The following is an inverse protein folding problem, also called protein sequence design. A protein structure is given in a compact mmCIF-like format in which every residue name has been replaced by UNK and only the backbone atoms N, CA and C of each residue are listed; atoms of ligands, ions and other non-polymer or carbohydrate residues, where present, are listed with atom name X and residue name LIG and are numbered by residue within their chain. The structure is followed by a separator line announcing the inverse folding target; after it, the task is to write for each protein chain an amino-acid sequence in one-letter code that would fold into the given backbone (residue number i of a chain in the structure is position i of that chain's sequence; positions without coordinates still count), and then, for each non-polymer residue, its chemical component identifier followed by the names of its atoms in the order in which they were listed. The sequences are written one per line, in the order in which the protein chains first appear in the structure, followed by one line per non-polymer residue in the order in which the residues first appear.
data_IF_951150985136
#
_entry.id   IF_951150985136
#
_cell.length_a   1.000
_cell.length_b   1.000
_cell.length_c   1.000
_cell.angle_alpha   90.00
_cell.angle_beta   90.00
_cell.angle_gamma   90.00
#
_symmetry.space_group_name_H-M   'P 1'
#
loop_
_entity.id
_entity.type
_entity.pdbx_description
1 polymer ?
#
# COMPACT_ATOMS: atom_id res chain seq x y z
N UNK A 1 18.74 14.92 -19.51
CA UNK A 1 16.94 15.56 -19.85
C UNK A 1 16.37 14.44 -19.43
N UNK A 2 15.85 13.79 -18.23
CA UNK A 2 14.76 12.89 -17.80
C UNK A 2 13.64 12.89 -18.07
N UNK A 3 13.45 12.56 -19.19
CA UNK A 3 11.64 12.27 -19.22
C UNK A 3 11.11 10.95 -18.50
N UNK A 4 10.74 11.41 -17.06
CA UNK A 4 9.84 10.79 -16.39
C UNK A 4 8.71 10.47 -17.52
N UNK A 5 8.15 9.29 -17.45
CA UNK A 5 7.16 8.61 -17.66
C UNK A 5 6.15 8.71 -17.36
N UNK A 6 5.09 10.24 -17.86
CA UNK A 6 3.87 10.41 -17.28
C UNK A 6 2.66 9.62 -18.46
N UNK A 7 2.03 8.46 -18.07
CA UNK A 7 0.75 7.37 -18.49
C UNK A 7 0.02 8.93 -18.42
N UNK A 8 -0.38 9.95 -19.79
CA UNK A 8 -1.37 11.06 -20.00
C UNK A 8 -2.80 10.11 -20.32
N UNK A 9 -3.27 10.12 -18.99
CA UNK A 9 -4.90 9.83 -19.22
C UNK A 9 -5.38 10.60 -18.07
N UNK A 10 -6.41 11.25 -18.51
CA UNK A 10 -6.91 12.29 -17.62
C UNK A 10 -7.78 11.22 -16.60
N UNK A 11 -7.61 11.86 -15.48
CA UNK A 11 -8.23 11.25 -14.16
C UNK A 11 -8.39 10.08 -13.63
N UNK A 12 -7.72 10.25 -12.07
CA UNK A 12 -7.94 9.16 -10.82
C UNK A 12 -6.93 7.82 -10.72
N UNK A 13 -6.26 7.58 -9.70
CA UNK A 13 -5.45 6.45 -9.51
C UNK A 13 -6.48 5.03 -9.63
N UNK A 14 -6.45 4.90 -10.88
CA UNK A 14 -7.51 4.06 -11.05
C UNK A 14 -6.29 2.46 -11.29
N UNK A 15 -5.42 2.85 -10.88
CA UNK A 15 -4.60 1.44 -10.49
C UNK A 15 -4.36 1.29 -9.15
N UNK A 16 -5.14 1.95 -8.30
CA UNK A 16 -4.79 1.48 -6.90
C UNK A 16 -5.25 0.87 -6.56
N UNK A 17 -5.77 -0.51 -5.67
CA UNK A 17 -6.41 -1.17 -5.53
C UNK A 17 -6.20 -0.95 -3.66
N UNK A 18 -7.60 -1.14 -2.96
CA UNK A 18 -8.02 -0.42 -1.48
C UNK A 18 -8.34 -1.97 -1.25
N UNK A 19 -7.71 -2.50 0.37
CA UNK A 19 -8.52 -4.03 0.38
C UNK A 19 -8.64 -3.23 2.13
N UNK A 20 -9.84 -2.75 2.68
CA UNK A 20 -10.23 -2.68 4.25
C UNK A 20 -10.21 -3.41 4.99
N UNK A 21 -9.59 -4.08 5.76
CA UNK A 21 -9.94 -5.29 6.80
C UNK A 21 -9.96 -4.60 8.18
N UNK A 22 -11.18 -5.07 8.64
CA UNK A 22 -12.16 -4.31 9.60
C UNK A 22 -11.54 -5.75 10.87
N UNK A 23 -10.69 -5.06 12.33
CA UNK A 23 -10.90 -6.41 13.10
C UNK A 23 -12.39 -6.33 13.81
N UNK A 24 -12.82 -7.35 13.81
CA UNK A 24 -14.27 -7.67 14.22
C UNK A 24 -14.32 -8.16 15.82
N UNK A 25 -13.17 -8.75 16.18
CA UNK A 25 -13.28 -9.10 17.56
C UNK A 25 -11.46 -9.78 17.97
N UNK A 26 -10.86 -9.39 18.92
CA UNK A 26 -9.87 -9.33 19.62
C UNK A 26 -8.48 -8.41 19.72
N UNK A 27 -7.65 -8.80 19.78
CA UNK A 27 -6.39 -7.45 19.16
C UNK A 27 -4.99 -7.97 18.53
N UNK A 28 -4.53 -7.29 17.60
CA UNK A 28 -3.92 -7.20 16.72
C UNK A 28 -2.53 -6.10 17.16
N UNK A 29 -1.33 -6.87 17.05
CA UNK A 29 -0.07 -6.37 17.27
C UNK A 29 0.18 -5.46 15.86
N UNK A 30 0.62 -3.94 16.30
CA UNK A 30 1.27 -3.35 14.92
C UNK A 30 2.00 -3.48 14.82
N UNK A 31 3.07 -3.88 15.81
CA UNK A 31 4.25 -4.57 15.02
C UNK A 31 4.53 -6.15 14.55
N UNK A 32 3.77 -6.77 14.83
CA UNK A 32 3.29 -8.19 14.31
C UNK A 32 3.19 -7.93 13.03
N UNK A 33 1.47 -7.32 12.26
CA UNK A 33 1.35 -7.02 11.42
C UNK A 33 2.36 -5.91 10.50
N UNK A 34 3.61 -5.10 11.01
CA UNK A 34 4.81 -5.00 10.28
C UNK A 34 5.52 -5.72 9.69
N UNK A 35 5.74 -6.78 10.44
CA UNK A 35 6.45 -7.92 10.60
C UNK A 35 6.03 -9.22 9.47
N UNK A 36 5.03 -9.08 9.77
CA UNK A 36 4.35 -10.08 8.99
C UNK A 36 4.46 -9.53 7.43
N UNK A 37 3.52 -8.28 7.22
CA UNK A 37 3.73 -7.47 5.79
C UNK A 37 5.47 -7.64 4.86
N UNK A 38 6.30 -7.63 5.78
CA UNK A 38 7.68 -7.79 5.45
C UNK A 38 8.27 -8.85 5.09
N UNK A 39 7.54 -9.90 5.39
CA UNK A 39 7.69 -11.64 5.48
C UNK A 39 7.14 -12.01 4.47
N UNK A 40 6.00 -10.93 4.09
CA UNK A 40 5.06 -11.43 2.45
C UNK A 40 5.72 -11.14 1.93
N UNK A 41 6.09 -9.61 1.60
CA UNK A 41 6.86 -9.28 0.36
C UNK A 41 8.41 -9.71 0.37
N UNK A 42 9.12 -10.52 1.03
CA UNK A 42 9.81 -11.38 0.79
C UNK A 42 9.72 -12.33 0.31
N UNK A 43 8.81 -13.23 0.70
CA UNK A 43 8.26 -14.00 -0.14
C UNK A 43 7.88 -13.86 -1.12
N UNK A 44 6.95 -13.00 -1.74
CA UNK A 44 6.22 -12.88 -3.02
C UNK A 44 6.87 -12.08 -3.38
N UNK A 45 7.94 -12.43 -4.91
CA UNK A 45 8.36 -11.37 -5.88
C UNK A 45 7.52 -10.64 -6.92
N UNK A 46 6.23 -11.10 -6.89
CA UNK A 46 5.54 -9.90 -8.08
C UNK A 46 5.10 -8.89 -6.89
N UNK A 47 5.29 -8.84 -5.52
CA UNK A 47 5.43 -7.33 -4.28
C UNK A 47 6.86 -6.52 -4.95
N UNK A 48 7.60 -6.99 -5.25
CA UNK A 48 9.34 -5.92 -6.01
C UNK A 48 9.27 -6.46 -6.96
N UNK A 49 8.85 -6.81 -8.08
CA UNK A 49 9.00 -6.61 -9.28
C UNK A 49 9.04 -4.97 -9.75
N UNK A 50 9.89 -4.71 -10.34
CA UNK A 50 9.80 -3.35 -10.95
C UNK A 50 9.74 -3.36 -11.97
N UNK A 51 9.06 -2.46 -13.11
CA UNK A 51 8.29 -2.08 -13.73
C UNK A 51 8.89 -1.06 -14.69
N UNK A 52 10.01 -1.56 -15.46
CA UNK A 52 11.00 0.10 -16.33
C UNK A 52 10.76 0.06 -18.42
N UNK A 53 10.48 0.82 -18.29
CA UNK A 53 10.82 1.48 -19.90
C UNK A 53 12.21 1.43 -20.06
N UNK A 54 12.92 0.55 -20.99
CA UNK A 54 13.84 0.89 -21.70
C UNK A 54 14.09 1.60 -22.84
N UNK A 55 15.04 2.65 -23.16
CA UNK A 55 14.79 3.20 -24.50
C UNK A 55 15.43 2.93 -25.38
N UNK A 56 16.28 1.99 -25.19
CA UNK A 56 17.75 1.57 -25.84
C UNK A 56 16.77 0.74 -27.25
N UNK A 57 16.35 -0.37 -26.18
CA UNK A 57 15.47 -1.40 -27.40
C UNK A 57 13.65 -0.89 -27.50
N UNK A 58 13.02 -0.21 -27.00
CA UNK A 58 11.72 0.49 -26.75
C UNK A 58 10.98 -0.59 -26.02
N UNK A 59 11.16 -1.31 -25.14
CA UNK A 59 10.49 -2.13 -24.50
C UNK A 59 10.50 -2.10 -23.09
N UNK A 60 9.46 -2.71 -22.23
CA UNK A 60 9.01 -2.96 -21.02
C UNK A 60 9.64 -3.89 -20.27
N UNK A 61 10.42 -4.07 -19.59
CA UNK A 61 10.96 -4.76 -18.36
C UNK A 61 10.82 -4.94 -16.97
N UNK A 62 11.06 -5.93 -16.93
CA UNK A 62 10.50 -6.43 -15.35
C UNK A 62 12.03 -7.11 -14.80
N UNK A 63 11.82 -6.42 -13.05
CA UNK A 63 13.09 -6.67 -12.49
C UNK A 63 12.78 -6.48 -10.83
N UNK A 64 12.84 -8.08 -10.45
CA UNK A 64 12.59 -8.59 -9.65
C UNK A 64 13.94 -7.59 -8.48
N UNK A 65 13.67 -6.89 -7.76
CA UNK A 65 14.51 -6.25 -7.13
C UNK A 65 14.60 -6.77 -5.60
N UNK A 66 15.43 -6.90 -4.77
CA UNK A 66 16.11 -7.55 -3.83
C UNK A 66 15.24 -7.02 -3.09
N UNK A 67 14.92 -7.77 -1.64
CA UNK A 67 13.80 -7.37 -0.95
C UNK A 67 14.94 -6.95 0.23
N UNK A 68 14.27 -5.24 0.69
CA UNK A 68 14.61 -4.48 1.41
C UNK A 68 13.61 -3.27 2.48
N UNK A 69 13.53 -2.63 3.58
CA UNK A 69 12.36 -2.32 4.26
C UNK A 69 12.04 -0.93 3.31
N UNK A 70 12.21 -0.07 2.62
CA UNK A 70 12.27 0.83 1.49
C UNK A 70 11.34 0.12 0.34
N UNK A 71 10.81 -0.99 0.08
CA UNK A 71 9.99 -1.57 -0.58
C UNK A 71 8.48 -1.59 -1.03
N UNK A 72 8.25 -1.19 0.59
CA UNK A 72 7.12 -0.51 1.13
C UNK A 72 6.53 0.40 2.11
N UNK A 73 5.25 0.95 2.39
CA UNK A 73 5.45 1.93 3.47
C UNK A 73 4.15 1.35 4.21
N UNK A 74 4.72 1.79 5.48
CA UNK A 74 3.72 1.46 6.83
C UNK A 74 3.62 2.23 7.09
N UNK A 75 2.03 3.03 7.52
CA UNK A 75 1.30 4.24 8.35
C UNK A 75 0.71 3.83 9.34
N UNK A 76 0.64 4.65 10.08
CA UNK A 76 -0.16 4.41 11.73
C UNK A 76 -0.92 5.73 11.79
N UNK A 77 -2.21 5.52 11.45
CA UNK A 77 -3.09 6.83 12.47
C UNK A 77 -3.82 6.50 13.34
N UNK A 78 -4.03 7.57 14.09
CA UNK A 78 -5.19 7.09 15.19
C UNK A 78 -6.24 8.45 15.81
N UNK A 79 -7.28 8.07 16.17
CA UNK A 79 -8.56 8.96 16.38
C UNK A 79 -9.03 9.37 15.33
N UNK A 80 -9.23 8.37 14.27
CA UNK A 80 -9.92 8.19 12.95
C UNK A 80 -11.27 7.36 13.95
N UNK A 81 -12.17 9.03 13.84
CA UNK A 81 -13.32 8.48 15.12
C UNK A 81 -14.62 8.76 14.07
N UNK A 82 -14.34 9.70 13.37
CA UNK A 82 -15.81 9.49 12.19
C UNK A 82 -15.48 9.37 10.75
N UNK A 83 -16.48 9.28 10.40
CA UNK A 83 -16.72 8.44 8.44
C UNK A 83 -15.97 9.56 7.82
N UNK A 84 -16.41 10.85 7.96
CA UNK A 84 -15.74 11.70 7.34
C UNK A 84 -14.00 11.91 7.03
N UNK A 85 -13.39 11.49 8.25
CA UNK A 85 -11.75 11.20 8.53
C UNK A 85 -11.64 10.17 7.66
N UNK A 86 -12.53 9.07 8.06
CA UNK A 86 -12.15 7.79 7.31
C UNK A 86 -11.99 7.75 6.06
N UNK A 87 -13.16 8.49 5.15
CA UNK A 87 -13.58 9.11 4.12
C UNK A 87 -12.13 9.93 3.18
N UNK A 88 -11.89 10.63 3.94
CA UNK A 88 -10.69 11.75 3.57
C UNK A 88 -9.10 10.18 3.50
N UNK A 89 -8.82 9.36 4.60
CA UNK A 89 -7.99 8.80 4.63
C UNK A 89 -8.03 8.23 3.58
N UNK A 90 -9.05 7.51 2.84
CA UNK A 90 -9.31 6.64 2.20
C UNK A 90 -9.04 6.89 0.51
N UNK A 91 -9.80 8.12 0.45
CA UNK A 91 -9.26 9.43 -0.73
C UNK A 91 -8.15 9.36 -0.50
N UNK A 92 -7.13 9.76 0.16
CA UNK A 92 -5.90 10.35 -0.03
C UNK A 92 -4.83 8.91 0.38
N UNK A 93 -4.95 7.76 0.45
CA UNK A 93 -4.49 6.52 0.26
C UNK A 93 -4.45 6.02 -1.27
N UNK A 94 -6.02 6.37 -2.31
CA UNK A 94 -6.49 6.10 -3.18
C UNK A 94 -5.53 6.86 -4.54
N UNK A 95 -6.07 8.34 -4.35
CA UNK A 95 -5.50 9.58 -5.19
C UNK A 95 -4.31 9.57 -4.53
N UNK A 96 -4.29 10.65 -3.18
CA UNK A 96 -3.15 11.60 -3.35
C UNK A 96 -1.63 10.79 -3.29
N UNK A 97 -1.92 9.72 -3.58
CA UNK A 97 -0.32 9.01 -3.81
C UNK A 97 -0.09 8.14 -4.43
N UNK A 98 0.82 8.63 -5.33
CA UNK A 98 1.19 7.25 -6.50
C UNK A 98 2.35 6.56 -6.26
N UNK A 99 2.43 5.25 -7.13
CA UNK A 99 3.53 4.33 -6.53
C UNK A 99 4.77 4.70 -7.29
N UNK A 100 5.54 3.77 -6.91
CA UNK A 100 7.23 3.84 -7.17
C UNK A 100 7.33 2.61 -8.07
N UNK A 101 6.53 2.35 -9.18
CA UNK A 101 6.44 1.11 -10.07
C UNK A 101 7.73 0.57 -10.39
N UNK A 102 8.28 1.34 -10.92
CA UNK A 102 10.17 1.82 -11.69
C UNK A 102 10.92 1.00 -10.26
N UNK A 103 10.59 0.95 -8.77
CA UNK A 103 11.36 0.55 -7.98
C UNK A 103 10.70 -0.42 -7.02
N UNK A 104 9.58 -0.88 -7.63
CA UNK A 104 8.87 -2.21 -7.15
C UNK A 104 8.40 -1.93 -6.08
N UNK A 105 7.97 -0.64 -5.99
CA UNK A 105 7.54 -0.45 -4.58
C UNK A 105 5.80 -0.05 -5.05
N UNK A 106 5.13 -1.33 -4.72
CA UNK A 106 3.69 -1.69 -5.52
C UNK A 106 2.73 -1.65 -4.54
N UNK A 107 3.53 -1.47 -3.35
CA UNK A 107 2.44 -2.13 -1.88
C UNK A 107 2.64 -1.12 -0.30
N UNK A 108 1.34 -0.77 0.03
CA UNK A 108 1.11 0.16 1.44
C UNK A 108 0.26 -0.65 1.96
N UNK A 109 1.18 0.14 3.74
CA UNK A 109 -0.28 -0.43 4.79
C UNK A 109 -0.74 0.57 5.51
N UNK A 110 -1.47 0.96 5.68
CA UNK A 110 -1.78 1.87 6.45
C UNK A 110 -3.04 1.12 7.93
N UNK A 111 -2.31 1.36 8.94
CA UNK A 111 -3.02 0.84 9.94
C UNK A 111 -4.24 2.37 10.88
N UNK A 112 -5.14 1.70 11.10
CA UNK A 112 -6.00 2.77 11.31
C UNK A 112 -6.59 2.83 12.44
N UNK A 113 -6.31 3.73 13.97
CA UNK A 113 -7.23 3.00 15.09
C UNK A 113 -7.94 4.11 14.97
N UNK A 114 -9.32 3.63 14.99
CA UNK A 114 -10.75 4.20 15.14
C UNK A 114 -10.95 5.04 16.48
N UNK A 115 -10.49 4.16 18.04
CA UNK A 115 -11.14 4.95 18.99
C UNK A 115 -9.78 5.86 20.08
N UNK A 116 -10.21 6.86 20.33
CA UNK A 116 -8.72 7.91 20.34
C UNK A 116 -8.43 7.15 22.11
N UNK A 117 -8.82 6.23 22.45
CA UNK A 117 -8.44 5.38 23.83
C UNK A 117 -7.70 4.41 23.44
N UNK A 118 -7.23 3.94 22.22
CA UNK A 118 -6.54 2.91 21.89
C UNK A 118 -4.81 2.51 22.56
N UNK A 119 -5.18 1.43 23.47
CA UNK A 119 -3.35 1.28 23.61
C UNK A 119 -2.22 1.49 22.41
N UNK A 120 -0.88 2.02 22.72
CA UNK A 120 0.01 2.28 21.82
C UNK A 120 0.12 1.11 20.91
N UNK A 121 0.36 0.19 20.92
CA UNK A 121 0.75 -1.16 20.09
C UNK A 121 0.34 -2.09 19.60
N UNK A 122 -0.95 -1.85 19.71
CA UNK A 122 -2.56 -3.28 19.27
C UNK A 122 -3.45 -1.92 18.71
N UNK A 123 -4.10 -2.99 17.48
CA UNK A 123 -5.58 -2.69 17.08
C UNK A 123 -6.52 -3.59 17.77
N UNK A 124 -7.55 -3.12 17.94
CA UNK A 124 -8.41 -3.24 18.89
C UNK A 124 -9.87 -3.31 17.89
N UNK A 125 -10.58 -3.89 18.44
CA UNK A 125 -12.19 -3.64 17.84
C UNK A 125 -12.87 -2.87 17.30
N UNK A 126 -13.49 -2.87 15.57
CA UNK A 126 -13.93 -1.60 15.13
C UNK A 126 -12.00 -0.97 14.35
N UNK A 127 -10.77 -1.29 14.86
CA UNK A 127 -9.97 -0.46 13.65
C UNK A 127 -9.49 -1.15 12.34
N UNK A 128 -8.60 -0.85 12.06
CA UNK A 128 -8.73 -1.21 10.60
C UNK A 128 -7.23 -1.05 10.18
N UNK A 129 -6.94 -2.16 8.85
CA UNK A 129 -6.03 -2.88 8.43
C UNK A 129 -6.37 -2.12 6.96
N UNK A 130 -5.52 -1.26 6.28
CA UNK A 130 -6.05 -0.80 4.66
C UNK A 130 -4.62 -1.63 3.79
N UNK A 131 -4.61 -2.74 3.22
CA UNK A 131 -3.60 -2.64 1.72
C UNK A 131 -4.09 -1.92 1.06
N UNK A 132 -3.10 -1.07 0.37
CA UNK A 132 -3.45 0.18 -0.66
C UNK A 132 -2.25 -1.16 -1.85
N UNK A 133 -2.77 -1.81 -2.57
CA UNK A 133 -2.04 -2.16 -3.65
C UNK A 133 -2.17 -1.57 -5.59
N UNK A 134 -0.52 -1.42 -6.54
CA UNK A 134 -0.93 -1.25 -7.49
C UNK A 134 -1.16 -2.52 -8.27
N UNK A 135 -2.19 -2.37 -9.10
CA UNK A 135 -3.38 -3.09 -9.71
C UNK A 135 -2.16 -4.04 -11.01
N UNK A 136 -1.04 -3.74 -11.05
CA UNK A 136 0.02 -4.27 -11.90
C UNK A 136 1.26 -4.98 -11.20
N UNK A 137 0.63 -5.23 -9.80
CA UNK A 137 1.81 -6.31 -9.03
C UNK A 137 0.14 -7.34 -8.69
N UNK A 138 -0.83 -6.73 -8.75
CA UNK A 138 -2.26 -7.68 -7.92
C UNK A 138 -3.40 -7.50 -8.73
N UNK A 139 -3.85 -8.42 -9.18
CA UNK A 139 -5.81 -8.42 -9.67
C UNK A 139 -6.60 -9.03 -7.93
N UNK A 140 -7.42 -8.21 -8.27
CA UNK A 140 -8.30 -8.33 -7.17
C UNK A 140 -9.60 -9.56 -7.87
N UNK A 141 -8.81 -10.43 -8.72
CA UNK A 141 -10.01 -11.73 -9.23
C UNK A 141 -10.17 -12.65 -8.21
N UNK A 142 -11.56 -12.32 -7.37
CA UNK A 142 -12.03 -13.06 -6.43
C UNK A 142 -12.99 -14.28 -7.51
#
# INVERSE_FOLDING_TARGET
MHENLYFSGSDLSVYNSLVPLQIKRGSVSIEHIRLSLASVIQQHTVLRTAIRFNPMNNQIEQNIQPFTKDLYSFQHSRGVSTLKQLDRLLMNESIGKHFDVENGKVLRCHVVQRSAEGHNDSLQEDDLIIFVVHHIAFDLSS
#
